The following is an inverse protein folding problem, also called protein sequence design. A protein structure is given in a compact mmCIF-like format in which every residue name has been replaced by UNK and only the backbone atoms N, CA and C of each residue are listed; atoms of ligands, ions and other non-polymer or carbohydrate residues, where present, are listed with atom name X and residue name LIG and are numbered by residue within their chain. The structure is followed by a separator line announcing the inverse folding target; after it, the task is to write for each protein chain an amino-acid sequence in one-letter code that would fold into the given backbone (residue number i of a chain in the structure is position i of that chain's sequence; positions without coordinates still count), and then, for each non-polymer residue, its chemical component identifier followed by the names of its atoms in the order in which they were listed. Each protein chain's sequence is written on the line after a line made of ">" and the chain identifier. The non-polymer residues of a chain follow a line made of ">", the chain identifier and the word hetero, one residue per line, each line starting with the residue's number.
data_IF_726433472059
#
_entry.id   IF_726433472059
#
_cell.length_a   1.000
_cell.length_b   1.000
_cell.length_c   1.000
_cell.angle_alpha   90.00
_cell.angle_beta   90.00
_cell.angle_gamma   90.00
#
_symmetry.space_group_name_H-M   'P 1'
#
loop_
_entity.id
_entity.type
_entity.pdbx_description
1 polymer ?
#
# COMPACT_ATOMS: atom_id res chain seq x y z
N UNK A 1 -20.71 18.14 -6.30
CA UNK A 1 -19.15 18.48 -6.93
C UNK A 1 -18.43 17.45 -6.30
N UNK A 2 -17.92 16.14 -7.21
CA UNK A 2 -17.40 15.18 -6.69
C UNK A 2 -15.62 15.82 -6.51
N UNK A 3 -14.44 15.09 -6.18
CA UNK A 3 -13.27 15.17 -5.94
C UNK A 3 -12.69 13.81 -6.49
N UNK A 4 -11.96 13.90 -7.37
CA UNK A 4 -11.29 12.68 -8.11
C UNK A 4 -9.57 12.49 -6.64
N UNK A 5 -8.98 10.77 -6.89
CA UNK A 5 -8.13 10.81 -6.57
C UNK A 5 -7.13 11.51 -6.92
N UNK A 6 -5.58 11.69 -6.32
CA UNK A 6 -4.69 12.66 -7.19
C UNK A 6 -3.98 11.29 -8.20
N UNK A 7 -3.85 11.88 -9.53
CA UNK A 7 -3.41 11.56 -10.74
C UNK A 7 -1.75 10.44 -10.35
N UNK A 8 -1.88 9.65 -10.42
CA UNK A 8 -0.64 8.73 -10.33
C UNK A 8 0.01 9.87 -11.25
N UNK A 9 1.97 9.71 -10.96
CA UNK A 9 2.98 10.27 -11.87
C UNK A 9 3.71 9.05 -12.12
N UNK A 10 4.63 9.57 -13.36
CA UNK A 10 5.76 9.25 -13.85
C UNK A 10 5.42 7.32 -13.84
N UNK A 11 3.96 7.29 -14.82
CA UNK A 11 3.51 5.74 -15.13
C UNK A 11 4.90 5.08 -16.17
N UNK A 12 5.06 5.49 -16.92
CA UNK A 12 5.55 5.35 -18.43
C UNK A 12 7.23 4.90 -17.46
N UNK A 13 7.68 5.54 -16.64
CA UNK A 13 8.99 5.58 -16.04
C UNK A 13 9.85 4.40 -16.44
N UNK A 14 10.89 3.55 -17.20
CA UNK A 14 11.19 2.59 -17.30
C UNK A 14 11.27 1.81 -15.23
N UNK A 15 11.66 2.90 -14.63
CA UNK A 15 12.01 2.52 -13.39
C UNK A 15 10.77 2.09 -12.80
N UNK A 16 9.86 2.58 -12.90
CA UNK A 16 8.27 2.44 -12.09
C UNK A 16 7.68 1.51 -13.03
N UNK A 17 7.89 1.00 -14.36
CA UNK A 17 7.80 -0.19 -14.94
C UNK A 17 7.89 -1.35 -14.53
N UNK A 18 9.24 -1.33 -13.99
CA UNK A 18 10.05 -1.78 -13.19
C UNK A 18 9.71 -2.51 -11.95
N UNK A 19 9.80 -1.67 -10.87
CA UNK A 19 8.99 -1.33 -9.38
C UNK A 19 7.80 -2.07 -9.22
N UNK A 20 6.70 -1.88 -10.54
CA UNK A 20 5.60 -2.48 -10.57
C UNK A 20 5.63 -4.04 -11.02
N UNK A 21 6.48 -4.73 -11.54
CA UNK A 21 6.54 -5.85 -11.98
C UNK A 21 7.43 -6.60 -10.55
N UNK A 22 8.37 -5.99 -9.99
CA UNK A 22 8.44 -6.47 -8.42
C UNK A 22 7.70 -6.49 -7.46
N UNK A 23 7.01 -5.42 -6.99
CA UNK A 23 5.73 -5.29 -6.14
C UNK A 23 4.57 -6.77 -6.68
N UNK A 24 4.79 -6.66 -7.73
CA UNK A 24 4.20 -8.66 -8.51
C UNK A 24 4.98 -9.17 -7.85
N UNK A 25 6.16 -9.27 -8.12
CA UNK A 25 6.96 -10.95 -7.96
C UNK A 25 6.90 -10.75 -6.83
N UNK A 26 7.24 -9.99 -6.12
CA UNK A 26 7.78 -10.58 -4.46
C UNK A 26 6.36 -10.51 -3.48
N UNK A 27 5.18 -10.17 -3.80
CA UNK A 27 4.10 -10.62 -3.77
C UNK A 27 3.38 -9.96 -3.05
N UNK A 28 3.69 -8.88 -2.83
CA UNK A 28 3.22 -7.42 -2.10
C UNK A 28 1.71 -7.49 -2.73
N UNK A 29 1.16 -7.62 -3.86
CA UNK A 29 -0.18 -7.73 -4.34
C UNK A 29 -1.45 -9.15 -3.88
N UNK A 30 -0.44 -9.32 -2.96
CA UNK A 30 -1.50 -10.29 -2.06
C UNK A 30 -2.90 -9.92 -1.63
N UNK A 31 -1.63 -8.95 -0.56
CA UNK A 31 -2.88 -7.83 -0.14
C UNK A 31 -3.03 -6.31 -0.13
N UNK A 32 -1.88 -6.04 -1.06
CA UNK A 32 -2.09 -4.56 -1.35
C UNK A 32 -2.80 -4.91 -3.38
N UNK A 33 -4.05 -5.13 -3.37
CA UNK A 33 -4.77 -5.93 -4.59
C UNK A 33 -4.92 -4.52 -5.01
N UNK A 34 -4.29 -4.28 -6.87
CA UNK A 34 -4.12 -3.06 -7.50
C UNK A 34 -5.61 -2.42 -7.39
N UNK A 35 -6.70 -3.38 -8.13
CA UNK A 35 -7.58 -2.62 -8.63
C UNK A 35 -8.79 -3.49 -7.90
N UNK A 36 -10.32 -2.47 -7.49
CA UNK A 36 -11.69 -3.18 -7.97
C UNK A 36 -12.92 -2.11 -9.23
N UNK A 37 -13.68 -3.04 -8.85
CA UNK A 37 -15.03 -2.70 -9.80
C UNK A 37 -15.86 -2.13 -8.72
N UNK A 38 -16.13 -0.85 -8.57
CA UNK A 38 -16.93 -0.06 -7.69
C UNK A 38 -18.63 -0.80 -7.86
N UNK A 39 -19.29 -1.04 -7.19
CA UNK A 39 -20.58 -1.45 -7.39
C UNK A 39 -21.39 -0.37 -8.43
N UNK A 40 -22.51 -1.22 -9.07
CA UNK A 40 -23.35 -0.06 -9.94
C UNK A 40 -24.47 0.32 -8.73
N UNK A 41 -24.61 1.58 -8.67
CA UNK A 41 -24.94 2.49 -8.46
C UNK A 41 -26.57 2.82 -9.44
N UNK A 42 -28.47 2.71 -8.51
CA UNK A 42 -29.16 3.58 -9.56
C UNK A 42 -29.16 5.40 -9.18
N UNK A 43 -28.17 5.47 -8.39
CA UNK A 43 -28.04 7.20 -8.99
C UNK A 43 -26.39 7.02 -7.96
N UNK A 44 -26.05 8.33 -8.62
CA UNK A 44 -24.88 8.90 -8.44
C UNK A 44 -23.69 8.31 -9.29
N UNK A 45 -23.96 8.49 -10.70
CA UNK A 45 -23.43 7.76 -12.01
C UNK A 45 -21.82 8.02 -11.88
N UNK A 46 -21.36 9.32 -11.01
CA UNK A 46 -19.76 9.39 -11.28
C UNK A 46 -18.99 9.02 -10.19
N UNK A 47 -19.18 7.63 -9.77
CA UNK A 47 -19.03 6.60 -8.45
C UNK A 47 -19.60 5.14 -8.65
N UNK A 48 -20.32 5.05 -9.73
CA UNK A 48 -21.33 3.82 -10.48
C UNK A 48 -19.90 2.80 -11.53
N UNK A 49 -20.40 1.21 -11.03
CA UNK A 49 -19.42 0.66 -11.94
C UNK A 49 -18.06 1.49 -12.78
N UNK A 50 -17.03 1.66 -11.75
CA UNK A 50 -15.89 2.04 -11.75
C UNK A 50 -14.64 1.67 -12.19
N UNK A 51 -13.78 1.24 -12.61
CA UNK A 51 -12.30 0.68 -12.64
C UNK A 51 -12.02 1.84 -11.40
N UNK A 52 -11.40 1.17 -10.32
CA UNK A 52 -10.11 1.84 -9.81
C UNK A 52 -8.64 1.12 -8.63
N UNK A 53 -7.82 2.05 -8.90
CA UNK A 53 -6.87 1.47 -8.44
C UNK A 53 -6.03 1.61 -6.94
N UNK A 54 -6.87 1.05 -6.28
CA UNK A 54 -6.37 2.08 -4.56
C UNK A 54 -5.34 0.20 -4.39
N UNK A 55 -4.68 -0.02 -4.79
CA UNK A 55 -4.07 -0.99 -3.92
C UNK A 55 -4.27 -1.45 -2.66
N UNK A 56 -5.30 -2.24 -2.15
CA UNK A 56 -5.64 -2.62 -1.08
C UNK A 56 -6.72 -3.68 -1.19
N UNK A 57 -6.64 -4.24 -0.74
CA UNK A 57 -8.08 -5.82 -0.78
C UNK A 57 -8.97 -5.16 0.61
N UNK A 58 -8.50 -4.36 1.40
CA UNK A 58 -9.54 -3.56 2.34
C UNK A 58 -9.97 -5.12 3.51
N UNK A 59 -8.99 -5.80 3.59
CA UNK A 59 -9.51 -6.56 4.55
C UNK A 59 -8.15 -6.57 5.80
N UNK A 60 -8.38 -6.89 7.06
CA UNK A 60 -7.37 -7.34 7.81
C UNK A 60 -6.76 -8.54 7.80
N UNK A 61 -5.56 -7.80 8.34
CA UNK A 61 -4.08 -8.93 7.91
C UNK A 61 -3.19 -8.76 9.32
N UNK A 62 -3.14 -9.74 9.85
CA UNK A 62 -1.85 -10.18 10.78
C UNK A 62 -0.36 -9.53 10.44
N UNK A 63 0.26 -8.74 10.96
CA UNK A 63 1.11 -7.71 11.12
C UNK A 63 2.67 -8.14 11.64
N UNK A 64 1.98 -9.30 12.76
CA UNK A 64 2.91 -9.28 13.40
C UNK A 64 2.81 -8.71 15.02
N UNK A 65 3.82 -9.44 15.72
CA UNK A 65 3.73 -8.48 17.09
C UNK A 65 4.60 -7.05 17.12
N UNK A 66 5.36 -7.35 16.33
CA UNK A 66 6.09 -6.03 16.05
C UNK A 66 5.52 -4.52 15.55
N UNK A 67 4.50 -4.92 15.30
CA UNK A 67 3.03 -3.60 14.96
C UNK A 67 1.74 -4.09 16.13
N UNK A 68 2.08 -4.81 16.91
CA UNK A 68 0.91 -5.53 17.97
C UNK A 68 0.42 -3.85 18.66
N UNK A 69 -0.67 -3.27 18.86
CA UNK A 69 -1.28 -2.91 19.51
C UNK A 69 -1.76 -3.34 20.97
N UNK A 70 -1.73 -4.44 21.58
CA UNK A 70 -2.54 -5.21 22.29
C UNK A 70 -4.15 -5.14 22.66
N UNK A 71 -4.41 -4.48 21.89
CA UNK A 71 -5.95 -3.83 22.08
C UNK A 71 -7.08 -4.34 20.92
N UNK A 72 -7.30 -5.33 21.51
CA UNK A 72 -8.53 -6.23 20.50
C UNK A 72 -9.94 -5.74 20.22
N UNK A 73 -10.03 -5.55 19.41
CA UNK A 73 -11.53 -5.09 18.73
C UNK A 73 -12.38 -6.11 18.23
N UNK A 74 -13.59 -6.53 18.71
CA UNK A 74 -14.52 -7.87 18.56
C UNK A 74 -13.73 -9.02 18.27
N UNK A 75 -13.98 -9.02 17.03
CA UNK A 75 -12.56 -10.53 16.68
C UNK A 75 -11.60 -9.83 15.99
N UNK A 76 -11.00 -8.70 15.82
CA UNK A 76 -9.74 -8.46 15.74
C UNK A 76 -8.80 -8.80 16.70
N UNK A 77 -7.48 -9.24 16.22
CA UNK A 77 -6.48 -8.89 17.54
C UNK A 77 -5.56 -7.57 17.63
N UNK A 78 -5.06 -7.64 18.46
CA UNK A 78 -4.02 -6.35 18.46
C UNK A 78 -3.28 -6.47 17.38
N UNK A 79 -2.70 -7.48 16.64
CA UNK A 79 -1.85 -8.01 15.52
C UNK A 79 -2.43 -7.43 14.17
N UNK A 80 -3.84 -7.37 13.98
CA UNK A 80 -4.60 -7.12 12.75
C UNK A 80 -4.84 -5.70 12.38
N UNK A 81 -4.44 -5.57 11.17
CA UNK A 81 -4.68 -4.29 10.79
C UNK A 81 -5.01 -4.03 9.20
N UNK A 82 -6.10 -3.44 8.81
CA UNK A 82 -6.80 -3.19 7.91
C UNK A 82 -5.48 -2.38 7.21
N UNK A 83 -5.06 -3.40 5.80
CA UNK A 83 -4.70 -2.83 4.47
C UNK A 83 -5.30 -1.30 3.81
N UNK A 84 -3.54 -0.43 4.03
CA UNK A 84 -4.49 0.63 3.58
C UNK A 84 -4.31 0.87 2.50
N UNK A 85 -4.80 1.51 1.71
CA UNK A 85 -5.06 1.93 -0.16
C UNK A 85 -3.58 2.88 0.07
N UNK A 86 -2.77 2.38 -1.01
CA UNK A 86 -1.76 3.23 -1.30
C UNK A 86 -1.66 4.17 -2.63
N UNK A 87 -2.92 4.56 -2.98
CA UNK A 87 -3.37 5.11 -3.98
C UNK A 87 -2.76 6.74 -3.34
N UNK A 88 -2.19 7.62 -3.62
CA UNK A 88 -1.43 8.66 -3.22
C UNK A 88 -0.42 8.85 -2.27
N UNK A 89 -0.42 7.45 -1.76
CA UNK A 89 1.15 7.27 -0.65
C UNK A 89 2.30 7.79 -0.74
N UNK A 90 2.62 8.38 -2.38
CA UNK A 90 3.99 8.92 -3.02
C UNK A 90 4.27 10.63 -2.70
N UNK A 91 2.42 11.06 -2.24
CA UNK A 91 2.16 12.62 -1.76
C UNK A 91 2.00 12.95 -0.51
N UNK A 92 2.10 11.77 0.59
CA UNK A 92 2.01 11.91 2.19
C UNK A 92 2.82 13.30 2.36
N UNK A 93 4.33 13.40 1.72
CA UNK A 93 5.35 14.45 1.95
C UNK A 93 4.75 15.51 2.31
N UNK A 94 4.36 16.31 0.65
CA UNK A 94 3.57 17.30 -0.13
C UNK A 94 2.40 17.49 0.78
N UNK A 95 1.40 16.68 1.22
CA UNK A 95 -0.21 16.64 2.03
C UNK A 95 0.25 16.95 3.18
N UNK A 96 0.94 16.33 4.10
CA UNK A 96 0.61 16.44 5.33
C UNK A 96 2.04 17.07 5.89
N UNK A 97 3.12 17.44 4.63
CA UNK A 97 4.45 18.08 5.69
C UNK A 97 4.99 17.16 6.35
N UNK A 98 5.21 15.91 6.66
CA UNK A 98 5.82 15.00 6.82
C UNK A 98 5.70 13.54 6.08
N UNK A 99 6.62 12.53 6.28
CA UNK A 99 6.44 11.10 5.44
C UNK A 99 6.42 10.19 6.81
N UNK A 100 5.44 10.02 7.42
CA UNK A 100 4.85 8.85 8.72
C UNK A 100 3.91 7.75 8.32
N UNK A 101 4.93 6.75 8.43
CA UNK A 101 3.93 5.93 7.53
C UNK A 101 3.32 4.56 8.88
N UNK A 102 2.34 3.89 8.50
CA UNK A 102 2.08 2.67 9.38
C UNK A 102 0.90 2.92 10.81
N UNK A 103 -0.10 2.57 11.25
CA UNK A 103 -1.22 3.19 12.04
C UNK A 103 -0.52 4.24 13.34
N UNK A 104 0.40 4.01 13.63
CA UNK A 104 1.38 4.75 14.90
C UNK A 104 2.29 5.74 14.50
N UNK A 105 2.77 5.42 12.84
CA UNK A 105 3.29 6.71 12.73
C UNK A 105 4.81 6.58 12.56
N UNK A 106 5.58 5.20 13.32
CA UNK A 106 6.63 4.57 13.69
C UNK A 106 7.85 5.21 12.26
N UNK A 107 6.97 4.46 11.21
CA UNK A 107 7.96 4.88 9.95
C UNK A 107 8.01 6.00 9.04
N UNK A 108 9.40 6.53 8.91
CA UNK A 108 9.67 7.89 7.92
C UNK A 108 9.85 7.68 6.72
N UNK A 109 10.17 6.98 6.06
CA UNK A 109 9.95 6.19 4.80
C UNK A 109 9.46 5.15 4.26
N UNK A 110 9.25 5.21 3.43
CA UNK A 110 8.29 3.66 2.04
C UNK A 110 9.02 2.52 2.93
N UNK A 111 10.41 2.93 2.72
CA UNK A 111 11.56 1.44 3.20
C UNK A 111 11.33 1.17 4.73
N UNK A 112 11.78 2.11 5.72
CA UNK A 112 11.48 1.77 6.33
C UNK A 112 9.59 1.01 7.10
N UNK A 113 8.83 1.60 6.59
CA UNK A 113 7.37 0.84 6.73
C UNK A 113 7.33 -0.29 5.92
N UNK A 114 8.38 -0.68 4.70
CA UNK A 114 8.29 -2.14 4.42
C UNK A 114 9.12 -3.31 5.63
N UNK A 115 10.05 -2.71 6.09
CA UNK A 115 10.63 -3.13 7.20
C UNK A 115 9.96 -3.77 8.16
N UNK A 116 9.02 -3.10 8.66
CA UNK A 116 7.93 -3.49 9.82
C UNK A 116 7.18 -4.14 9.59
N UNK A 117 6.65 -5.22 7.95
CA UNK A 117 5.94 -5.89 7.96
C UNK A 117 6.10 -7.18 8.48
N UNK A 118 5.62 -8.02 9.50
CA UNK A 118 6.10 -9.24 10.29
C UNK A 118 4.71 -9.85 10.06
N UNK A 119 3.88 -11.16 10.73
CA UNK A 119 2.83 -11.96 10.90
C UNK A 119 2.85 -12.56 9.01
N UNK A 120 1.78 -12.49 8.41
CA UNK A 120 1.50 -12.88 7.23
C UNK A 120 2.36 -12.61 6.23
N UNK A 121 3.21 -10.90 6.45
CA UNK A 121 3.69 -10.38 5.12
C UNK A 121 5.29 -10.79 5.44
N UNK A 122 5.62 -11.38 6.44
CA UNK A 122 7.22 -11.74 6.78
C UNK A 122 7.76 -12.31 5.80
N UNK A 123 7.60 -13.09 5.15
CA UNK A 123 8.20 -13.69 3.62
C UNK A 123 8.28 -12.38 2.44
N UNK A 124 7.67 -11.35 2.33
CA UNK A 124 7.93 -10.12 1.50
C UNK A 124 9.03 -9.49 1.82
N UNK A 125 8.71 -8.81 3.18
CA UNK A 125 9.46 -8.26 3.83
C UNK A 125 10.99 -8.67 3.90
N UNK A 126 11.49 -10.31 3.86
CA UNK A 126 12.67 -10.75 4.27
C UNK A 126 12.72 -11.18 2.82
N UNK A 127 11.89 -10.68 1.36
CA UNK A 127 12.70 -10.79 0.33
C UNK A 127 12.84 -9.43 0.15
N UNK A 128 12.29 -8.32 0.04
CA UNK A 128 12.89 -6.78 -0.04
C UNK A 128 14.13 -6.79 0.43
N UNK A 129 15.01 -7.43 1.83
CA UNK A 129 15.80 -7.24 2.65
C UNK A 129 17.24 -8.28 1.65
N UNK A 130 16.64 -9.08 1.30
CA UNK A 130 17.25 -9.81 0.12
C UNK A 130 17.93 -9.59 -1.36
N UNK A 131 16.05 -8.38 -1.60
CA UNK A 131 16.37 -7.64 -2.90
C UNK A 131 18.16 -6.99 -3.75
N UNK A 132 17.94 -7.16 -4.51
CA UNK A 132 19.37 -6.39 -5.23
C UNK A 132 19.18 -5.04 -5.29
N UNK A 133 20.18 -3.72 -4.60
CA UNK A 133 20.01 -2.36 -4.51
C UNK A 133 18.97 -1.98 -6.04
N UNK A 134 18.96 -2.18 -6.99
CA UNK A 134 18.36 -1.42 -7.99
C UNK A 134 16.91 -1.91 -8.24
N UNK A 135 16.19 -3.43 -7.94
CA UNK A 135 15.15 -3.68 -7.46
C UNK A 135 14.45 -3.55 -6.20
N UNK A 136 15.00 -2.73 -5.72
CA UNK A 136 14.74 -2.24 -4.46
C UNK A 136 14.30 -1.17 -4.88
N UNK A 137 15.21 -0.07 -4.71
CA UNK A 137 15.25 1.10 -5.74
C UNK A 137 14.03 1.26 -6.79
N UNK A 138 13.87 0.71 -7.21
CA UNK A 138 12.90 0.32 -8.66
C UNK A 138 11.46 0.34 -7.74
N UNK A 139 11.09 -0.89 -6.53
CA UNK A 139 10.18 -0.92 -6.13
C UNK A 139 9.69 0.52 -5.29
N UNK A 140 10.62 0.99 -4.67
CA UNK A 140 10.20 2.40 -3.96
C UNK A 140 9.95 3.35 -5.41
N UNK A 141 10.51 3.69 -5.75
CA UNK A 141 10.23 4.82 -6.84
C UNK A 141 8.44 4.33 -7.67
N UNK A 142 8.32 3.08 -8.01
CA UNK A 142 6.61 2.78 -8.21
C UNK A 142 6.08 3.20 -6.79
N UNK A 143 6.20 2.76 -5.43
CA UNK A 143 5.26 2.96 -4.80
C UNK A 143 5.37 4.99 -4.72
N UNK A 144 6.38 5.31 -4.63
CA UNK A 144 6.18 6.94 -4.72
C UNK A 144 5.25 7.42 -5.87
N UNK A 145 5.50 6.55 -7.23
CA UNK A 145 4.75 7.13 -8.83
C UNK A 145 3.03 6.67 -7.99
N UNK A 146 2.75 6.35 -6.84
CA UNK A 146 0.81 5.79 -6.46
C UNK A 146 0.57 7.18 -5.90
#
# INVERSE_FOLDING_TARGET
>A
RNLAVPARRDVGAPRVLRGQEVFHTTGCASCHRPNHVTHRLQDGGAQSFQLIWPYTDLLLHDMGDGLADFRPEGRATGREWRTPPLWGIGLTQTVSGHSFFLHDGRARSLSEAILWHGGEAQAQRDTFVSMPPDDRAALIAFLESL
#
